data_IF_566553390779
#
_entry.id   IF_566553390779
#
_cell.length_a   1.000
_cell.length_b   1.000
_cell.length_c   1.000
_cell.angle_alpha   90.00
_cell.angle_beta   90.00
_cell.angle_gamma   90.00
#
_symmetry.space_group_name_H-M   'P 1'
#
loop_
_entity.id
_entity.type
_entity.pdbx_description
1 polymer ?
#
# COMPACT_ATOMS: atom_id res chain seq x y z
N UNK A 1 6.31 -15.92 -15.93
CA UNK A 1 5.14 -14.81 -16.60
C UNK A 1 3.93 -15.88 -17.46
N UNK A 2 2.42 -15.68 -17.09
CA UNK A 2 1.97 -15.83 -18.38
C UNK A 2 1.26 -15.07 -18.83
N UNK A 3 0.65 -15.30 -20.46
CA UNK A 3 -0.30 -14.72 -20.78
C UNK A 3 -1.16 -15.59 -21.74
N UNK A 4 -2.54 -14.57 -21.44
CA UNK A 4 -3.49 -15.70 -22.40
C UNK A 4 -4.82 -14.57 -23.23
N UNK A 5 -4.84 -14.94 -24.23
CA UNK A 5 -5.98 -13.79 -24.56
C UNK A 5 -5.34 -12.46 -24.80
N UNK A 6 -4.06 -11.73 -24.90
CA UNK A 6 -3.51 -10.68 -24.58
C UNK A 6 -3.41 -10.10 -23.38
N UNK A 7 -3.85 -10.30 -22.68
CA UNK A 7 -3.55 -10.39 -21.40
C UNK A 7 -2.60 -10.42 -20.44
N UNK A 8 -1.76 -9.89 -19.66
CA UNK A 8 -0.72 -10.62 -18.70
C UNK A 8 -0.82 -10.98 -17.50
N UNK A 9 -0.18 -12.31 -17.29
CA UNK A 9 -0.31 -12.32 -15.45
C UNK A 9 0.64 -12.97 -15.35
N UNK A 10 1.18 -11.44 -14.69
CA UNK A 10 2.68 -11.67 -13.45
C UNK A 10 2.63 -11.73 -12.29
N UNK A 11 3.07 -13.20 -12.81
CA UNK A 11 3.98 -13.83 -11.10
C UNK A 11 3.10 -15.04 -10.27
N UNK A 12 3.28 -15.42 -9.34
CA UNK A 12 2.30 -16.88 -8.66
C UNK A 12 1.23 -15.23 -8.36
N UNK A 13 1.31 -14.86 -7.75
CA UNK A 13 0.11 -13.98 -7.28
C UNK A 13 -0.91 -13.22 -8.17
N UNK A 14 -0.85 -13.37 -9.60
CA UNK A 14 -1.59 -13.28 -10.96
C UNK A 14 -2.54 -14.64 -11.08
N UNK A 15 -1.77 -15.67 -10.74
CA UNK A 15 -2.51 -17.26 -10.94
C UNK A 15 -4.12 -17.35 -10.83
N UNK A 16 -4.30 -16.78 -9.58
CA UNK A 16 -5.91 -16.78 -9.17
C UNK A 16 -6.57 -16.35 -10.42
N UNK A 17 -6.38 -15.23 -10.67
CA UNK A 17 -7.11 -14.37 -12.34
C UNK A 17 -7.15 -14.93 -12.99
N UNK A 18 -5.89 -15.49 -13.42
CA UNK A 18 -5.92 -16.71 -14.82
C UNK A 18 -6.63 -17.78 -14.83
N UNK A 19 -6.42 -18.15 -13.69
CA UNK A 19 -7.37 -19.79 -13.41
C UNK A 19 -9.39 -19.03 -13.56
N UNK A 20 -9.36 -18.58 -12.56
CA UNK A 20 -10.76 -17.75 -12.40
C UNK A 20 -11.51 -17.83 -13.96
N UNK A 21 -10.53 -17.11 -14.79
CA UNK A 21 -11.18 -16.52 -15.94
C UNK A 21 -11.07 -17.66 -17.06
N UNK A 22 -10.00 -18.43 -16.93
CA UNK A 22 -10.30 -20.19 -17.23
C UNK A 22 -11.16 -20.68 -17.31
N UNK A 23 -11.52 -20.96 -15.95
CA UNK A 23 -12.69 -21.47 -14.89
C UNK A 23 -14.28 -20.80 -15.53
N UNK A 24 -14.40 -19.76 -15.88
CA UNK A 24 -15.31 -18.53 -16.56
C UNK A 24 -15.30 -18.72 -17.76
N UNK A 25 -14.42 -19.68 -18.53
CA UNK A 25 -14.34 -19.62 -20.26
C UNK A 25 -14.78 -21.22 -20.45
N UNK A 26 -15.25 -21.91 -18.90
CA UNK A 26 -15.40 -23.55 -18.90
C UNK A 26 -14.19 -24.26 -19.39
N UNK A 27 -12.77 -24.10 -19.37
CA UNK A 27 -11.74 -24.61 -19.44
C UNK A 27 -11.39 -25.21 -18.42
N UNK A 28 -11.78 -25.15 -17.09
CA UNK A 28 -11.48 -25.94 -16.17
C UNK A 28 -12.43 -27.32 -15.73
N UNK A 29 -11.86 -28.33 -16.44
CA UNK A 29 -12.20 -29.91 -16.21
C UNK A 29 -12.60 -30.20 -15.25
N UNK A 30 -12.38 -30.04 -14.09
CA UNK A 30 -11.98 -30.62 -12.35
C UNK A 30 -13.88 -30.45 -11.90
N UNK A 31 -13.46 -31.65 -11.51
CA UNK A 31 -14.57 -32.23 -10.76
C UNK A 31 -15.60 -30.90 -9.51
N UNK A 32 -16.59 -30.17 -9.93
CA UNK A 32 -17.51 -29.76 -9.01
C UNK A 32 -17.17 -29.58 -7.43
N UNK A 33 -16.61 -28.43 -7.12
CA UNK A 33 -16.02 -28.38 -5.57
C UNK A 33 -14.61 -29.11 -5.58
N UNK A 34 -13.90 -29.28 -6.74
CA UNK A 34 -12.50 -28.94 -6.65
C UNK A 34 -11.72 -27.67 -5.93
N UNK A 35 -10.99 -27.43 -5.42
CA UNK A 35 -10.37 -26.69 -4.93
C UNK A 35 -9.71 -25.82 -5.47
N UNK A 36 -9.76 -24.11 -6.23
CA UNK A 36 -8.75 -23.75 -7.13
C UNK A 36 -7.39 -24.43 -6.87
N UNK A 37 -6.32 -24.47 -8.02
CA UNK A 37 -4.45 -24.54 -7.84
C UNK A 37 -4.27 -23.28 -7.26
N UNK A 38 -4.65 -22.05 -7.56
CA UNK A 38 -3.97 -20.95 -7.19
C UNK A 38 -5.25 -20.08 -6.12
N UNK A 39 -5.64 -20.57 -5.16
CA UNK A 39 -6.60 -19.57 -5.16
C UNK A 39 -5.73 -18.27 -4.72
N UNK A 40 -6.98 -16.87 -4.87
CA UNK A 40 -7.12 -15.86 -3.97
C UNK A 40 -6.60 -15.63 -2.80
N UNK A 41 -5.20 -15.78 -2.39
CA UNK A 41 -5.38 -15.32 -0.90
C UNK A 41 -5.35 -13.81 -0.13
N UNK A 42 -6.15 -13.43 0.71
CA UNK A 42 -6.84 -12.03 1.42
C UNK A 42 -6.70 -12.38 2.64
N UNK A 43 -6.70 -10.99 3.52
CA UNK A 43 -6.95 -11.07 4.87
C UNK A 43 -8.36 -11.44 5.53
N UNK A 44 -8.23 -12.78 6.39
CA UNK A 44 -9.31 -13.39 7.21
C UNK A 44 -10.04 -12.19 7.77
N UNK A 45 -9.11 -11.91 8.74
CA UNK A 45 -9.49 -10.65 10.16
C UNK A 45 -10.61 -11.54 10.97
N UNK A 46 -9.83 -13.16 11.38
CA UNK A 46 -10.36 -14.13 12.13
C UNK A 46 -10.31 -13.14 14.03
N UNK A 47 -10.80 -14.00 14.44
CA UNK A 47 -10.86 -13.31 16.06
C UNK A 47 -9.65 -13.22 16.69
N UNK A 48 -9.36 -12.04 17.23
CA UNK A 48 -8.13 -11.93 17.96
C UNK A 48 -8.19 -12.37 19.33
N UNK A 49 -6.93 -12.81 19.54
CA UNK A 49 -5.87 -13.37 20.65
C UNK A 49 -5.73 -12.69 21.48
N UNK A 50 -6.32 -13.09 22.76
CA UNK A 50 -6.20 -12.67 23.51
C UNK A 50 -4.38 -12.91 23.89
N UNK A 51 -3.68 -11.50 24.46
CA UNK A 51 -2.30 -11.50 24.12
C UNK A 51 -1.74 -9.85 25.22
N UNK A 52 -1.21 -10.28 25.98
CA UNK A 52 -0.11 -9.06 26.70
C UNK A 52 0.68 -8.28 25.72
N UNK A 53 1.11 -8.86 24.84
CA UNK A 53 1.99 -7.65 23.55
C UNK A 53 1.02 -7.18 22.37
N UNK A 54 1.60 -5.91 22.21
CA UNK A 54 0.79 -5.06 20.88
C UNK A 54 1.54 -5.62 20.23
N UNK A 55 1.18 -5.92 18.74
CA UNK A 55 2.35 -6.01 17.69
C UNK A 55 2.73 -4.91 16.92
N UNK A 56 4.25 -4.56 16.38
CA UNK A 56 4.66 -3.27 15.78
C UNK A 56 4.73 -3.72 14.20
N UNK A 57 3.63 -2.89 13.42
CA UNK A 57 3.55 -2.97 11.99
C UNK A 57 4.64 -1.80 11.22
N UNK A 58 6.05 -2.07 11.05
CA UNK A 58 6.48 -1.30 9.90
C UNK A 58 5.61 -1.06 8.71
N UNK A 59 5.45 -0.52 7.62
CA UNK A 59 4.77 0.14 6.62
C UNK A 59 5.12 1.12 5.69
N UNK A 60 5.61 0.59 5.29
CA UNK A 60 6.54 1.44 4.07
C UNK A 60 5.39 1.41 2.85
N UNK A 61 5.08 2.70 2.39
CA UNK A 61 4.12 3.65 1.68
C UNK A 61 4.93 4.42 0.71
N UNK A 62 4.47 4.71 -0.51
CA UNK A 62 4.61 5.86 -1.23
C UNK A 62 3.53 6.38 -2.35
N UNK A 63 3.11 8.08 -2.68
CA UNK A 63 2.23 8.50 -2.41
C UNK A 63 1.93 8.46 -4.39
N UNK A 64 3.30 7.60 -4.83
CA UNK A 64 3.30 7.29 -6.07
C UNK A 64 3.30 6.01 -6.42
N UNK A 65 2.56 5.14 -5.79
CA UNK A 65 2.67 3.64 -6.01
C UNK A 65 1.54 3.47 -5.91
N UNK A 66 1.01 2.49 -6.97
CA UNK A 66 -0.52 2.37 -7.42
C UNK A 66 -1.09 1.43 -6.33
N UNK A 67 -0.15 0.54 -5.99
CA UNK A 67 -0.32 -0.69 -4.99
C UNK A 67 0.18 0.00 -3.55
N UNK A 68 0.37 0.79 -3.10
CA UNK A 68 0.27 1.85 -1.91
C UNK A 68 -0.87 1.90 -1.62
N UNK A 69 -2.04 2.76 -2.80
CA UNK A 69 -3.43 2.96 -2.68
C UNK A 69 -4.05 1.91 -1.77
N UNK A 70 -3.63 0.49 -2.83
CA UNK A 70 -4.46 -0.84 -2.69
C UNK A 70 -4.20 -1.23 -0.80
N UNK A 71 -2.96 -0.97 -0.36
CA UNK A 71 -2.24 -1.28 0.88
C UNK A 71 -2.64 -0.59 1.98
N UNK A 72 -2.73 0.74 1.39
CA UNK A 72 -3.27 1.64 2.80
C UNK A 72 -4.17 1.17 4.11
N UNK A 73 -5.51 1.65 3.12
CA UNK A 73 -7.23 1.41 3.60
C UNK A 73 -7.31 -0.30 4.34
N UNK A 74 -6.58 -1.02 3.63
CA UNK A 74 -6.28 -2.64 3.95
C UNK A 74 -5.65 -2.54 4.98
N UNK A 75 -4.43 -2.15 5.35
CA UNK A 75 -3.33 -1.47 7.01
C UNK A 75 -3.64 -0.86 7.69
N UNK A 76 -4.76 -0.25 7.53
CA UNK A 76 -5.36 0.44 8.47
C UNK A 76 -6.23 -0.51 9.13
N UNK A 77 -7.20 -1.12 8.10
CA UNK A 77 -8.47 -2.28 8.84
C UNK A 77 -8.01 -3.13 9.67
N UNK A 78 -6.65 -3.60 8.83
CA UNK A 78 -5.54 -4.70 9.73
C UNK A 78 -4.98 -4.17 11.13
N UNK A 79 -4.53 -3.20 11.26
CA UNK A 79 -3.93 -2.43 12.57
C UNK A 79 -4.09 -2.42 13.80
N UNK A 80 -6.05 -1.78 13.17
CA UNK A 80 -7.13 -1.25 13.99
C UNK A 80 -7.83 -2.83 14.43
N UNK A 81 -8.01 -3.59 13.87
CA UNK A 81 -8.59 -4.95 14.24
C UNK A 81 -7.45 -5.52 15.02
N UNK A 82 -6.67 -5.83 15.13
CA UNK A 82 -5.72 -6.57 15.82
C UNK A 82 -4.72 -5.90 17.22
N UNK A 83 -5.48 -4.25 16.67
CA UNK A 83 -4.71 -3.75 18.22
C UNK A 83 -3.52 -3.03 18.35
N UNK A 84 -3.02 -3.27 16.34
CA UNK A 84 -1.68 -3.23 16.72
C UNK A 84 -0.74 -1.68 16.57
N UNK A 85 0.07 -1.79 16.66
CA UNK A 85 0.68 0.14 16.56
C UNK A 85 1.45 -0.29 14.92
N UNK A 86 0.50 0.91 14.33
CA UNK A 86 1.18 0.66 12.97
C UNK A 86 2.09 2.21 12.84
N UNK A 87 3.32 1.63 12.18
CA UNK A 87 4.08 2.64 12.05
C UNK A 87 4.57 3.04 10.57
N UNK A 88 3.92 4.03 10.62
CA UNK A 88 3.91 4.75 8.75
C UNK A 88 5.76 4.93 8.50
N UNK A 89 5.73 4.62 7.49
CA UNK A 89 7.12 4.54 6.99
C UNK A 89 7.21 5.23 5.63
N UNK A 90 6.56 6.54 5.09
CA UNK A 90 6.90 7.14 4.00
C UNK A 90 8.14 7.26 2.96
N UNK A 91 8.17 6.93 1.95
CA UNK A 91 9.37 6.52 1.42
C UNK A 91 9.31 7.27 -0.59
N UNK A 92 10.32 8.00 -1.04
CA UNK A 92 10.48 9.00 -2.17
C UNK A 92 10.00 7.30 -3.28
N UNK A 93 9.31 7.66 -4.31
CA UNK A 93 9.23 7.14 -5.16
C UNK A 93 10.45 6.51 -5.99
N UNK A 94 10.88 5.47 -6.54
CA UNK A 94 11.43 4.64 -7.07
C UNK A 94 12.35 5.40 -8.25
N UNK A 95 11.57 5.88 -9.05
CA UNK A 95 11.99 6.49 -10.01
C UNK A 95 12.46 7.87 -10.19
N UNK A 96 12.59 8.72 -8.42
CA UNK A 96 13.37 9.93 -7.92
C UNK A 96 14.28 9.04 -7.42
N UNK A 97 14.54 7.45 -7.46
CA UNK A 97 15.75 7.18 -6.98
C UNK A 97 16.41 6.53 -7.91
N UNK A 98 16.54 7.00 -9.19
CA UNK A 98 17.43 6.72 -10.47
C UNK A 98 16.91 5.50 -11.53
N UNK A 99 15.43 4.62 -11.30
CA UNK A 99 15.40 3.71 -11.65
C UNK A 99 13.98 3.62 -12.34
N UNK A 100 14.31 4.27 -14.02
CA UNK A 100 13.60 4.24 -14.85
C UNK A 100 12.05 2.91 -15.13
N UNK A 101 11.34 3.63 -15.36
CA UNK A 101 9.68 2.73 -16.03
C UNK A 101 9.34 3.23 -16.80
N UNK A 102 9.64 2.55 -18.12
CA UNK A 102 9.37 2.23 -19.31
C UNK A 102 7.51 2.54 -19.72
N UNK A 103 7.46 3.24 -20.84
CA UNK A 103 5.59 3.38 -20.91
C UNK A 103 4.66 1.91 -21.23
N UNK A 104 5.17 0.94 -21.40
CA UNK A 104 4.57 -0.55 -21.38
C UNK A 104 4.54 -0.78 -20.25
N UNK A 105 5.52 -0.77 -18.94
CA UNK A 105 5.55 -1.01 -17.49
C UNK A 105 4.60 -0.14 -16.76
N UNK A 106 4.48 0.63 -17.25
CA UNK A 106 3.74 1.48 -16.65
C UNK A 106 1.97 1.48 -16.85
N UNK A 107 1.51 1.01 -17.94
CA UNK A 107 0.45 0.54 -18.81
C UNK A 107 0.08 -0.57 -17.81
N UNK A 108 1.02 -1.63 -17.94
CA UNK A 108 0.46 -2.97 -17.50
C UNK A 108 0.20 -2.63 -15.23
N UNK A 109 1.33 -2.01 -15.13
CA UNK A 109 1.08 -1.34 -13.44
C UNK A 109 -0.60 -0.98 -13.00
N UNK A 110 -1.10 0.14 -14.06
CA UNK A 110 -1.95 0.36 -13.66
C UNK A 110 -2.95 -0.23 -13.82
N UNK A 111 -2.99 -1.17 -15.27
CA UNK A 111 -4.53 -2.15 -15.98
C UNK A 111 -4.30 -2.92 -14.51
N UNK A 112 -3.63 -3.91 -13.93
CA UNK A 112 -2.82 -4.94 -12.72
C UNK A 112 -3.56 -4.05 -11.41
N UNK A 113 -3.67 -2.63 -11.09
CA UNK A 113 -3.78 -2.20 -10.09
C UNK A 113 -5.19 -2.30 -10.22
N UNK A 114 -5.82 -2.00 -11.02
CA UNK A 114 -7.04 -1.28 -11.68
C UNK A 114 -7.61 -3.05 -11.05
N UNK A 115 -7.20 -4.02 -11.81
CA UNK A 115 -8.19 -5.25 -11.44
C UNK A 115 -7.77 -5.97 -10.02
N UNK A 116 -6.31 -5.07 -9.05
CA UNK A 116 -6.73 -5.53 -7.82
C UNK A 116 -7.59 -4.35 -6.60
N UNK A 117 -7.55 -3.50 -6.87
CA UNK A 117 -8.17 -2.67 -6.37
C UNK A 117 -9.96 -3.24 -6.56
N UNK A 118 -10.25 -3.08 -8.09
CA UNK A 118 -11.85 -3.91 -7.86
C UNK A 118 -12.13 -5.24 -7.09
N UNK A 119 -11.02 -6.24 -6.87
CA UNK A 119 -11.10 -6.99 -5.80
C UNK A 119 -11.20 -6.59 -4.75
N UNK A 120 -10.76 -5.90 -3.98
CA UNK A 120 -10.60 -5.27 -2.63
C UNK A 120 -11.43 -4.03 -2.51
N UNK A 121 -12.68 -3.89 -3.41
CA UNK A 121 -13.01 -3.01 -3.43
C UNK A 121 -13.07 -1.16 -3.19
N UNK A 122 -11.97 -1.05 -3.72
CA UNK A 122 -11.39 0.31 -3.94
C UNK A 122 -11.77 0.81 -4.97
N UNK A 123 -11.56 2.45 -4.85
CA UNK A 123 -12.18 2.92 -6.40
C UNK A 123 -10.48 3.21 -6.80
N UNK A 124 -10.66 3.21 -8.46
CA UNK A 124 -9.56 3.44 -8.98
C UNK A 124 -9.46 3.86 -10.31
N UNK A 125 -8.75 5.06 -10.78
CA UNK A 125 -9.07 4.92 -12.20
C UNK A 125 -8.79 6.69 -13.01
N UNK A 126 -9.29 7.28 -12.03
CA UNK A 126 -9.01 8.69 -12.26
C UNK A 126 -7.65 9.02 -11.64
N UNK A 127 -6.60 9.06 -12.43
CA UNK A 127 -5.05 8.67 -12.10
C UNK A 127 -4.42 10.06 -12.35
N UNK A 128 -3.70 11.28 -11.26
CA UNK A 128 -2.69 12.03 -11.46
C UNK A 128 -1.30 11.04 -11.29
N UNK A 129 -0.11 11.64 -11.82
CA UNK A 129 1.25 11.40 -11.83
C UNK A 129 1.41 12.23 -10.42
N UNK A 130 1.74 11.76 -9.33
CA UNK A 130 2.37 12.78 -8.47
C UNK A 130 3.95 12.50 -7.95
N UNK A 131 4.49 12.70 -9.38
CA UNK A 131 6.25 12.76 -9.70
C UNK A 131 6.70 13.84 -9.23
N UNK A 132 7.40 14.06 -8.44
CA UNK A 132 8.20 15.38 -8.41
C UNK A 132 7.81 15.62 -7.03
N UNK A 133 7.20 16.81 -7.74
CA UNK A 133 6.83 18.03 -6.00
C UNK A 133 6.02 17.06 -5.88
N UNK A 134 4.38 16.86 -6.40
CA UNK A 134 3.49 16.22 -5.89
C UNK A 134 4.28 15.15 -4.46
N UNK A 135 5.04 14.48 -4.70
CA UNK A 135 5.46 13.37 -3.91
C UNK A 135 5.80 14.31 -2.53
N UNK A 136 6.95 15.12 -2.97
CA UNK A 136 8.05 15.53 -1.61
C UNK A 136 7.17 16.40 -1.22
N UNK A 137 6.25 17.06 -1.57
CA UNK A 137 4.86 18.03 -0.80
C UNK A 137 4.18 16.80 0.02
N UNK A 138 3.58 16.18 -0.78
CA UNK A 138 2.74 14.76 0.42
C UNK A 138 3.48 14.09 1.57
N UNK A 139 4.96 14.12 1.31
CA UNK A 139 6.14 13.14 1.95
C UNK A 139 6.32 14.45 3.68
N UNK A 140 6.22 15.88 3.05
CA UNK A 140 6.27 17.23 3.77
C UNK A 140 5.08 17.19 5.09
N UNK A 141 4.05 16.89 4.08
CA UNK A 141 2.73 17.11 4.78
C UNK A 141 2.38 15.72 5.82
N UNK A 142 2.82 14.51 5.19
CA UNK A 142 2.73 13.65 6.14
C UNK A 142 3.57 13.38 7.93
N UNK A 143 4.90 13.97 7.44
CA UNK A 143 5.80 13.82 8.36
C UNK A 143 5.05 14.78 9.23
N UNK A 144 4.20 16.09 9.14
CA UNK A 144 3.88 16.84 10.08
C UNK A 144 2.49 16.19 10.99
N UNK A 145 1.60 15.29 10.07
CA UNK A 145 0.52 14.76 10.14
C UNK A 145 0.24 13.31 11.32
N UNK A 146 1.55 12.73 11.31
CA UNK A 146 2.06 12.12 12.45
C UNK A 146 1.67 12.51 13.68
N UNK A 147 2.83 13.21 14.18
CA UNK A 147 2.78 13.54 15.58
C UNK A 147 1.14 14.08 15.96
N UNK A 148 0.50 14.75 15.00
CA UNK A 148 -0.99 15.41 15.29
C UNK A 148 -1.98 14.51 15.38
N UNK A 149 -1.48 12.64 15.25
CA UNK A 149 -2.90 11.62 15.22
C UNK A 149 -3.47 11.87 13.53
N UNK A 150 -3.20 12.89 12.13
CA UNK A 150 -3.74 12.26 11.37
C UNK A 150 -3.10 11.78 10.44
N UNK A 151 -1.88 11.15 10.75
CA UNK A 151 -1.21 10.68 9.96
C UNK A 151 -1.95 9.15 9.04
N UNK A 152 -2.75 9.16 9.62
CA UNK A 152 -3.15 7.41 8.50
C UNK A 152 -4.45 8.01 7.93
N UNK A 153 -5.37 9.16 8.43
CA UNK A 153 -6.52 9.57 7.63
C UNK A 153 -5.69 10.36 6.09
N UNK A 154 -4.42 11.01 6.42
CA UNK A 154 -3.63 11.53 5.09
C UNK A 154 -3.13 10.69 4.20
N UNK A 155 -2.80 9.67 4.71
CA UNK A 155 -1.80 8.34 4.00
C UNK A 155 -2.58 8.10 2.88
N UNK A 156 -4.07 7.38 3.66
CA UNK A 156 -5.20 7.25 2.95
C UNK A 156 -5.93 8.01 1.64
N UNK A 157 -6.12 9.27 1.99
CA UNK A 157 -7.29 10.23 1.45
C UNK A 157 -5.68 11.01 0.65
N UNK A 158 -4.62 10.83 0.62
CA UNK A 158 -3.34 11.85 0.22
C UNK A 158 -3.28 10.44 -1.08
N UNK A 159 -3.05 9.16 -0.58
CA UNK A 159 -3.10 8.18 -2.00
C UNK A 159 -4.52 7.89 -2.69
N UNK A 160 -6.03 7.91 -2.31
CA UNK A 160 -6.31 8.34 -2.95
C UNK A 160 -7.09 9.38 -3.60
N UNK A 161 -6.32 10.57 -3.60
CA UNK A 161 -6.01 11.59 -4.15
C UNK A 161 -5.94 11.18 -5.85
N UNK A 162 -4.78 10.58 -5.82
CA UNK A 162 -3.58 10.66 -6.74
C UNK A 162 -3.94 9.34 -7.24
N UNK A 163 -4.87 8.27 -7.15
CA UNK A 163 -5.31 6.96 -7.97
C UNK A 163 -6.54 6.92 -8.19
N UNK A 164 -7.79 7.53 -7.27
CA UNK A 164 -8.96 7.34 -7.48
C UNK A 164 -9.83 8.86 -7.47
N UNK A 165 -9.30 9.83 -7.17
CA UNK A 165 -10.10 10.82 -7.07
C UNK A 165 -9.70 12.30 -8.44
N UNK A 166 -8.40 11.91 -8.72
CA UNK A 166 -7.92 12.37 -10.16
C UNK A 166 -8.01 14.06 -9.13
N UNK A 167 -7.03 13.89 -8.06
CA UNK A 167 -6.63 15.12 -7.48
C UNK A 167 -4.94 15.74 -7.34
N UNK A 168 -4.57 16.64 -7.97
CA UNK A 168 -3.19 17.18 -8.30
C UNK A 168 -3.38 17.24 -6.71
N UNK A 169 -2.18 16.74 -6.26
CA UNK A 169 -1.79 17.62 -4.99
C UNK A 169 -0.10 17.94 -5.17
N UNK A 170 0.65 18.44 -6.38
CA UNK A 170 1.26 18.66 -6.53
C UNK A 170 1.69 20.54 -6.68
N UNK A 171 -0.12 20.85 -6.55
CA UNK A 171 -0.45 22.68 -6.35
C UNK A 171 -1.06 22.58 -4.97
N UNK A 172 -1.32 23.67 -4.33
CA UNK A 172 -1.43 24.03 -3.25
C UNK A 172 -3.01 23.66 -3.20
N UNK A 173 -4.13 24.33 -4.12
CA UNK A 173 -5.43 24.07 -3.71
C UNK A 173 -5.76 22.26 -3.59
N UNK A 174 -5.09 21.42 -4.20
CA UNK A 174 -5.07 19.90 -4.22
C UNK A 174 -4.51 19.44 -2.93
N UNK A 175 -3.59 19.70 -2.81
CA UNK A 175 -2.82 19.61 -1.55
C UNK A 175 -3.55 19.57 -0.37
N UNK A 176 -3.82 21.06 0.25
CA UNK A 176 -4.91 21.85 0.62
C UNK A 176 -6.07 21.24 1.15
N UNK A 177 -6.75 21.02 0.06
CA UNK A 177 -8.24 20.22 0.14
C UNK A 177 -8.27 18.80 0.54
N UNK A 178 -7.25 18.05 0.62
CA UNK A 178 -6.86 16.66 0.87
C UNK A 178 -6.13 16.44 2.23
N UNK A 179 -5.32 17.64 2.70
CA UNK A 179 -4.95 17.74 4.11
C UNK A 179 -5.97 18.14 5.19
N UNK A 180 -7.05 18.95 4.65
CA UNK A 180 -8.07 19.86 5.25
C UNK A 180 -9.07 18.56 5.44
N UNK A 181 -9.63 17.63 4.23
CA UNK A 181 -10.01 16.36 4.57
C UNK A 181 -9.58 15.36 5.80
N UNK A 182 -8.14 15.05 5.60
CA UNK A 182 -7.95 14.47 6.67
C UNK A 182 -7.80 15.65 8.07
N UNK A 183 -8.27 16.40 8.23
CA UNK A 183 -8.25 17.21 9.29
C UNK A 183 -7.06 17.95 9.81
N UNK A 184 -6.19 18.08 8.49
CA UNK A 184 -5.32 19.42 8.64
C UNK A 184 -5.62 20.48 7.98
N UNK A 185 -5.36 21.48 9.26
CA UNK A 185 -4.78 23.06 8.64
C UNK A 185 -4.34 23.46 7.77
N UNK A 186 -4.96 24.27 6.82
CA UNK A 186 -3.63 24.98 5.71
C UNK A 186 -2.87 25.64 6.44
N UNK A 187 -2.61 26.34 7.60
CA UNK A 187 -1.21 26.60 8.23
C UNK A 187 -0.66 25.20 8.77
N UNK A 188 -0.54 24.54 9.11
CA UNK A 188 -0.14 23.18 9.32
C UNK A 188 0.27 22.54 8.04
N UNK A 189 -0.04 22.67 7.02
CA UNK A 189 0.52 22.64 5.53
C UNK A 189 1.67 23.40 4.99
N UNK A 190 1.53 25.12 5.59
CA UNK A 190 2.40 25.44 5.09
C UNK A 190 3.77 25.53 5.84
N UNK A 191 3.41 25.09 7.20
CA UNK A 191 4.47 24.66 7.97
C UNK A 191 5.50 23.81 7.12
N UNK A 192 4.41 22.32 7.40
CA UNK A 192 5.53 21.07 7.04
C UNK A 192 5.89 21.68 5.39
N UNK A 193 5.39 22.31 4.36
CA UNK A 193 6.19 22.73 2.98
C UNK A 193 7.59 23.31 3.65
N UNK A 194 7.38 24.28 4.19
CA UNK A 194 8.69 25.20 4.77
C UNK A 194 9.56 24.18 5.74
N UNK A 195 9.41 23.59 5.98
CA UNK A 195 10.59 22.05 6.94
C UNK A 195 11.04 21.34 6.33
N UNK A 196 12.10 21.24 6.11
CA UNK A 196 13.00 20.56 5.68
C UNK A 196 13.45 19.36 6.45
N UNK A 197 12.54 18.64 7.55
CA UNK A 197 13.05 17.61 8.44
C UNK A 197 12.42 16.34 8.04
N UNK A 198 11.27 16.46 7.17
CA UNK A 198 11.33 15.03 6.26
C UNK A 198 11.49 14.41 5.54
N UNK A 199 13.02 14.71 4.92
CA UNK A 199 14.02 14.44 4.17
C UNK A 199 14.42 13.54 5.00
N UNK A 200 15.19 14.08 5.85
CA UNK A 200 15.89 12.79 6.47
C UNK A 200 14.83 11.83 7.17
N UNK A 201 13.84 11.83 7.73
CA UNK A 201 12.78 10.84 7.98
C UNK A 201 12.71 10.15 6.69
N UNK A 202 12.70 10.51 5.73
CA UNK A 202 12.36 9.79 4.66
C UNK A 202 13.13 8.93 3.76
N UNK A 203 14.43 9.50 4.44
CA UNK A 203 16.04 8.76 4.23
C UNK A 203 16.37 7.33 4.99
N UNK A 204 15.79 7.94 6.83
CA UNK A 204 15.77 6.74 7.60
C UNK A 204 15.31 5.65 7.16
N UNK A 205 13.34 5.75 6.97
CA UNK A 205 12.68 4.84 6.45
C UNK A 205 13.20 3.97 5.34
N UNK A 206 13.52 4.92 4.12
CA UNK A 206 14.44 4.03 3.25
C UNK A 206 15.78 2.89 3.67
N UNK A 207 16.56 3.24 4.37
CA UNK A 207 17.30 2.31 4.47
C UNK A 207 16.90 1.41 5.84
N UNK A 208 16.03 1.71 6.69
CA UNK A 208 15.18 0.86 7.57
C UNK A 208 14.67 -0.53 6.47
N UNK A 209 14.04 0.01 5.10
CA UNK A 209 13.06 -0.73 4.12
C UNK A 209 14.56 -1.73 3.92
N UNK A 210 15.80 -1.45 2.91
CA UNK A 210 17.09 -1.92 2.43
C UNK A 210 17.29 -2.82 3.58
N UNK A 211 17.58 -2.54 4.88
CA UNK A 211 17.74 -3.48 6.18
C UNK A 211 17.16 -4.20 6.17
N UNK A 212 16.03 -4.76 5.88
CA UNK A 212 14.81 -5.44 5.68
C UNK A 212 14.66 -6.34 4.62
N UNK A 213 15.82 -5.94 3.54
CA UNK A 213 16.17 -6.96 2.74
C UNK A 213 15.11 -6.41 1.39
N UNK A 214 14.76 -5.20 1.36
CA UNK A 214 13.81 -4.92 0.22
C UNK A 214 13.85 -3.30 -0.05
N UNK A 215 13.27 -3.32 -1.14
CA UNK A 215 13.63 -1.97 -2.04
C UNK A 215 12.40 -1.15 -2.73
N UNK A 216 11.12 -1.50 -2.42
CA UNK A 216 9.43 -1.24 -2.84
C UNK A 216 8.92 -0.99 -1.55
N UNK A 217 7.25 -0.16 -2.10
CA UNK A 217 6.61 0.12 -2.04
C UNK A 217 5.56 -1.01 -2.07
N UNK A 218 4.38 -1.11 -1.68
CA UNK A 218 4.53 -1.23 -0.71
C UNK A 218 5.23 -2.49 -0.02
N UNK A 219 5.55 -2.68 1.63
CA UNK A 219 5.90 -3.37 1.86
C UNK A 219 6.23 -3.43 3.89
N UNK A 220 6.22 -4.51 4.18
CA UNK A 220 5.55 -4.53 5.48
C UNK A 220 6.23 -5.34 6.30
N UNK A 221 6.35 -5.15 7.62
CA UNK A 221 6.97 -6.09 8.58
C UNK A 221 6.35 -6.43 10.16
N UNK A 222 6.29 -7.38 10.89
CA UNK A 222 6.43 -7.29 11.97
C UNK A 222 6.96 -7.40 13.04
N UNK A 223 7.26 -6.83 14.12
CA UNK A 223 8.18 -7.27 15.36
C UNK A 223 9.73 -7.43 14.87
N UNK A 224 10.01 -7.23 13.85
CA UNK A 224 11.59 -7.74 13.08
C UNK A 224 11.68 -8.76 12.64
N UNK A 225 10.52 -9.26 12.37
CA UNK A 225 10.21 -10.89 11.47
C UNK A 225 10.75 -10.52 10.03
N UNK A 226 10.70 -11.57 9.20
CA UNK A 226 11.10 -11.35 7.92
C UNK A 226 10.09 -10.40 7.00
N UNK A 227 10.45 -9.50 6.63
CA UNK A 227 9.38 -8.31 5.59
C UNK A 227 8.97 -9.32 4.31
N UNK A 228 7.87 -8.19 4.34
CA UNK A 228 6.76 -9.06 2.97
C UNK A 228 6.96 -7.74 1.62
N UNK A 229 6.89 -8.07 0.49
CA UNK A 229 6.74 -6.95 -0.33
C UNK A 229 5.42 -7.43 -1.18
N UNK A 230 4.90 -5.94 -1.72
CA UNK A 230 3.59 -6.65 -2.10
C UNK A 230 2.17 -6.19 -1.52
N UNK A 231 0.56 -5.80 -1.87
CA UNK A 231 -0.27 -5.67 -1.12
C UNK A 231 -1.15 -7.09 -1.38
N UNK A 232 -0.26 -7.97 -1.89
CA UNK A 232 -0.19 -9.50 -2.14
C UNK A 232 -0.13 -10.32 -1.12
N UNK A 233 0.48 -9.91 -0.29
CA UNK A 233 1.28 -10.67 0.64
C UNK A 233 0.25 -10.12 2.41
N UNK A 234 -0.73 -9.03 2.32
CA UNK A 234 -1.91 -9.31 3.30
C UNK A 234 -1.57 -10.94 4.51
N UNK A 235 -2.05 -11.42 3.81
CA UNK A 235 -2.40 -12.84 4.10
C UNK A 235 -1.79 -13.27 4.86
N UNK A 236 -0.36 -13.15 5.00
CA UNK A 236 1.35 -13.14 5.54
C UNK A 236 1.30 -12.37 6.26
N UNK A 237 1.10 -11.09 6.34
CA UNK A 237 1.71 -9.81 7.13
C UNK A 237 0.25 -10.59 8.60
N UNK A 238 -1.04 -10.95 8.26
CA UNK A 238 -2.34 -11.50 9.00
C UNK A 238 -1.53 -12.54 10.17
N UNK A 239 -0.63 -13.54 9.23
CA UNK A 239 0.03 -14.62 10.31
C UNK A 239 1.04 -14.66 10.69
N UNK A 240 2.08 -13.17 10.59
CA UNK A 240 2.78 -13.01 11.43
C UNK A 240 2.18 -11.67 12.56
N UNK A 241 1.37 -11.24 13.06
CA UNK A 241 0.47 -10.84 13.42
C UNK A 241 -0.07 -11.49 14.50
N UNK A 242 -0.65 -12.71 14.07
CA UNK A 242 -1.19 -13.71 14.82
C UNK A 242 -0.44 -14.71 15.63
N UNK A 243 1.13 -14.85 15.24
CA UNK A 243 2.40 -15.38 15.47
C UNK A 243 2.92 -14.71 16.87
N UNK A 244 3.21 -13.29 16.72
CA UNK A 244 3.60 -12.59 17.51
C UNK A 244 2.65 -12.27 18.63
N UNK A 245 1.34 -12.37 18.27
CA UNK A 245 0.43 -12.39 19.44
C UNK A 245 0.23 -13.82 20.27
N UNK A 246 0.59 -15.00 19.99
CA UNK A 246 0.25 -15.95 20.61
C UNK A 246 1.46 -16.58 20.89
N UNK A 247 2.40 -15.98 20.82
CA UNK A 247 4.00 -16.74 21.07
C UNK A 247 4.29 -15.38 22.56
N UNK A 248 3.95 -14.43 22.99
CA UNK A 248 3.68 -14.08 24.27
C UNK A 248 2.39 -14.29 24.95
N UNK A 249 1.87 -15.59 24.92
CA UNK A 249 0.79 -16.10 25.90
C UNK A 249 1.49 -16.24 26.84
#
# INVERSE_FOLDING_TARGET
MFSFEGEWYWGIDRLNHLEERLAGMGFDKAPAGTPPLAPYRDLKLGPVPESAHRPVIDFWFSFRSPYSWIAVPRMLKLAHHYNAELRLRFILPMVMRGLPVPRTKRFYIVLDTKREADRAGLPFGRVVDSVGSGAARALAVIHHAIPLGRGEAFAELGCRAVFADGIDISNDEGLIGVAARAGLSAGVVKEALADGSWQQAAEENRKALFDAGLWGAPTFRVDGMPAHWGQDRFWALEQDILEVMTANR
#
